data_IF_711563536565
#
_entry.id   IF_711563536565
#
_cell.length_a   1.000
_cell.length_b   1.000
_cell.length_c   1.000
_cell.angle_alpha   90.00
_cell.angle_beta   90.00
_cell.angle_gamma   90.00
#
_symmetry.space_group_name_H-M   'P 1'
#
loop_
_entity.id
_entity.type
_entity.pdbx_description
1 polymer ?
#
# COMPACT_ATOMS: atom_id res chain seq x y z
N UNK A 1 -16.16 -4.45 -3.71
CA UNK A 1 -15.89 -3.86 -1.97
C UNK A 1 -15.79 -4.70 -1.02
N UNK A 2 -17.53 -4.91 -1.00
CA UNK A 2 -17.63 -5.94 0.17
C UNK A 2 -16.33 -7.21 0.49
N UNK A 3 -16.31 -7.77 -0.21
CA UNK A 3 -15.39 -8.89 -0.62
C UNK A 3 -13.92 -8.58 -0.11
N UNK A 4 -13.16 -7.57 -0.07
CA UNK A 4 -12.25 -6.93 0.34
C UNK A 4 -12.25 -7.19 1.49
N UNK A 5 -13.36 -6.29 2.37
CA UNK A 5 -12.95 -5.28 3.37
C UNK A 5 -13.37 -6.57 4.13
N UNK A 6 -14.37 -7.49 4.09
CA UNK A 6 -14.50 -8.82 4.89
C UNK A 6 -13.09 -9.55 5.75
N UNK A 7 -11.77 -9.18 4.68
CA UNK A 7 -10.36 -8.90 4.80
C UNK A 7 -9.71 -8.48 6.47
N UNK A 8 -8.54 -8.99 7.44
CA UNK A 8 -8.32 -8.31 8.31
C UNK A 8 -6.68 -7.41 8.02
N UNK A 9 -6.31 -7.72 6.48
CA UNK A 9 -5.33 -6.78 6.16
C UNK A 9 -5.51 -6.43 5.08
N UNK A 10 -5.76 -5.47 4.23
CA UNK A 10 -5.72 -4.38 3.01
C UNK A 10 -4.50 -3.73 2.92
N UNK A 11 -4.15 -4.22 1.42
CA UNK A 11 -3.50 -3.18 0.57
C UNK A 11 -3.68 -2.25 -0.12
N UNK A 12 -3.23 -1.09 0.39
CA UNK A 12 -4.06 0.21 -0.33
C UNK A 12 -2.54 0.70 -1.31
N UNK A 13 -3.15 1.49 -2.85
CA UNK A 13 -1.78 2.56 -3.18
C UNK A 13 -2.85 3.20 -4.10
N UNK A 14 -2.83 4.67 -4.49
CA UNK A 14 -3.14 5.41 -5.29
C UNK A 14 -2.17 6.38 -6.16
N UNK A 15 -2.36 5.51 -7.78
CA UNK A 15 -1.59 5.83 -8.95
C UNK A 15 -2.24 7.19 -8.77
N UNK A 16 -1.86 8.64 -9.53
CA UNK A 16 -1.94 8.94 -10.46
C UNK A 16 -2.41 9.07 -11.70
N UNK A 17 -3.78 9.72 -12.92
CA UNK A 17 -3.81 9.22 -13.87
C UNK A 17 -4.72 10.81 -14.60
N UNK A 18 -3.99 10.78 -16.22
CA UNK A 18 -4.74 11.59 -16.50
C UNK A 18 -5.85 11.90 -16.99
N UNK A 19 -6.78 12.27 -16.23
CA UNK A 19 -8.43 12.44 -17.04
C UNK A 19 -8.07 13.45 -17.65
N UNK A 20 -9.63 13.45 -18.93
CA UNK A 20 -9.75 14.19 -19.58
C UNK A 20 -10.76 15.39 -19.08
N UNK A 21 -10.69 16.48 -19.24
CA UNK A 21 -11.70 17.38 -19.22
C UNK A 21 -12.28 17.81 -20.36
N UNK A 22 -13.85 17.52 -20.61
CA UNK A 22 -14.17 17.46 -21.96
C UNK A 22 -14.56 19.20 -21.86
N UNK A 23 -14.78 20.20 -23.17
CA UNK A 23 -14.40 21.40 -23.40
C UNK A 23 -13.28 22.45 -22.74
N UNK A 24 -12.57 21.86 -21.66
CA UNK A 24 -11.61 22.63 -21.48
C UNK A 24 -10.29 22.58 -22.48
N UNK A 25 -10.21 21.16 -23.15
CA UNK A 25 -8.87 20.84 -24.25
C UNK A 25 -7.45 20.66 -23.27
N UNK A 26 -7.68 20.37 -21.94
CA UNK A 26 -6.65 19.90 -20.91
C UNK A 26 -6.98 18.54 -20.30
N UNK A 27 -5.83 18.27 -19.49
CA UNK A 27 -6.19 17.05 -18.65
C UNK A 27 -6.60 17.85 -16.66
N UNK A 28 -7.04 16.67 -16.06
CA UNK A 28 -7.25 16.63 -14.65
C UNK A 28 -6.38 15.94 -14.15
N UNK A 29 -5.33 16.13 -13.03
CA UNK A 29 -4.87 14.93 -12.38
C UNK A 29 -5.96 14.02 -11.27
N UNK A 30 -6.03 12.81 -11.38
CA UNK A 30 -6.93 12.31 -11.43
C UNK A 30 -6.67 11.26 -10.47
N UNK A 31 -6.84 10.16 -9.62
CA UNK A 31 -6.03 8.97 -8.89
C UNK A 31 -6.98 7.98 -9.27
N UNK A 32 -6.44 6.52 -9.27
CA UNK A 32 -6.83 5.32 -9.04
C UNK A 32 -6.45 4.82 -7.98
N UNK A 33 -7.61 4.42 -6.67
CA UNK A 33 -6.97 3.65 -5.70
C UNK A 33 -6.91 2.19 -5.91
N UNK A 34 -5.83 1.51 -5.68
CA UNK A 34 -6.00 -0.19 -5.56
C UNK A 34 -6.16 -0.60 -4.09
N UNK A 35 -7.42 -0.99 -3.87
CA UNK A 35 -7.19 -1.95 -2.62
C UNK A 35 -7.08 -3.52 -2.74
N UNK A 36 -6.09 -4.17 -2.23
CA UNK A 36 -5.65 -5.34 -2.73
C UNK A 36 -5.99 -6.17 -1.39
N UNK A 37 -7.02 -7.56 -1.45
CA UNK A 37 -5.93 -8.67 -0.13
C UNK A 37 -4.66 -8.90 -0.26
N UNK A 38 -4.31 -9.50 1.18
CA UNK A 38 -2.82 -9.76 1.32
C UNK A 38 -2.77 -11.32 0.70
N UNK A 39 -1.51 -11.21 0.35
CA UNK A 39 -1.48 -12.73 -0.47
C UNK A 39 -1.31 -14.10 0.79
N UNK A 40 -1.89 -13.81 1.64
CA UNK A 40 -2.16 -14.86 2.88
C UNK A 40 -3.80 -15.33 2.86
N UNK A 41 -4.49 -14.03 2.16
CA UNK A 41 -5.96 -14.14 2.16
C UNK A 41 -6.26 -15.50 1.12
N UNK A 42 -7.75 -16.48 1.41
CA UNK A 42 -8.27 -17.09 0.76
C UNK A 42 -8.78 -16.57 -0.59
N UNK A 43 -9.18 -15.29 -0.68
CA UNK A 43 -9.41 -14.43 -1.90
C UNK A 43 -8.26 -14.07 -2.40
N UNK A 44 -7.78 -13.75 -3.41
CA UNK A 44 -7.33 -13.00 -4.63
C UNK A 44 -7.75 -12.13 -5.26
N UNK A 45 -7.88 -10.95 -5.18
CA UNK A 45 -8.91 -9.68 -5.24
C UNK A 45 -7.97 -8.35 -5.42
N UNK A 46 -8.55 -7.23 -6.39
CA UNK A 46 -8.05 -6.45 -6.24
C UNK A 46 -9.14 -5.02 -6.30
N UNK A 47 -9.69 -4.13 -6.48
CA UNK A 47 -10.30 -3.07 -6.50
C UNK A 47 -9.82 -1.76 -6.98
N UNK A 48 -10.59 -1.44 -8.10
CA UNK A 48 -9.82 0.06 -8.68
C UNK A 48 -10.80 0.98 -8.02
N UNK A 49 -10.44 1.87 -7.32
CA UNK A 49 -12.09 2.94 -7.39
C UNK A 49 -11.20 4.39 -7.91
N UNK A 50 -12.19 4.62 -8.50
CA UNK A 50 -11.45 6.15 -9.54
C UNK A 50 -12.00 7.35 -8.47
N UNK A 51 -11.04 8.20 -8.25
CA UNK A 51 -11.29 9.42 -7.85
C UNK A 51 -11.02 10.66 -8.73
N UNK A 52 -11.51 11.86 -8.90
CA UNK A 52 -11.38 12.90 -9.31
C UNK A 52 -9.87 13.74 -8.45
N UNK A 53 -9.53 13.43 -6.79
CA UNK A 53 -8.97 14.15 -6.33
C UNK A 53 -7.86 12.93 -5.72
N UNK A 54 -6.69 13.42 -4.61
CA UNK A 54 -6.01 12.62 -3.61
C UNK A 54 -6.63 13.04 -2.71
N UNK A 55 -7.79 13.39 -2.21
CA UNK A 55 -8.07 13.65 -1.09
C UNK A 55 -8.55 12.47 -0.18
N UNK A 56 -8.00 12.51 1.58
CA UNK A 56 -8.03 11.01 2.08
C UNK A 56 -9.34 11.02 2.57
N UNK A 57 -10.58 11.64 1.63
CA UNK A 57 -11.62 11.36 2.13
C UNK A 57 -12.40 10.20 1.07
N UNK A 58 -11.55 10.11 -0.22
CA UNK A 58 -12.02 8.96 -0.95
C UNK A 58 -11.51 7.51 -0.20
N UNK A 59 -10.49 7.62 0.15
CA UNK A 59 -10.01 6.25 1.14
C UNK A 59 -10.80 6.01 2.25
N UNK A 60 -11.11 6.67 2.90
CA UNK A 60 -12.22 6.99 4.23
C UNK A 60 -13.57 6.50 3.62
N UNK A 61 -14.29 7.08 2.59
CA UNK A 61 -15.29 6.46 2.03
C UNK A 61 -14.87 5.09 1.36
N UNK A 62 -14.27 4.65 1.01
CA UNK A 62 -13.89 3.12 0.10
C UNK A 62 -13.83 2.07 1.67
N UNK A 63 -13.13 2.38 2.64
CA UNK A 63 -13.11 1.72 3.75
C UNK A 63 -14.29 1.87 4.89
N UNK A 64 -15.24 3.04 4.73
CA UNK A 64 -16.23 3.03 5.43
C UNK A 64 -16.56 2.50 7.20
N UNK A 65 -16.83 1.99 7.90
CA UNK A 65 -16.54 1.30 8.90
C UNK A 65 -15.41 0.32 9.23
N UNK A 66 -14.90 -0.09 8.22
CA UNK A 66 -13.85 -1.10 8.40
C UNK A 66 -12.47 -0.78 9.56
N UNK A 67 -12.35 -1.54 9.99
CA UNK A 67 -11.77 -1.48 11.33
C UNK A 67 -10.11 -2.83 11.12
N UNK A 68 -9.35 -2.70 9.94
CA UNK A 68 -8.25 -3.85 10.46
C UNK A 68 -6.95 -3.25 10.24
N UNK A 69 -6.24 -3.89 9.44
CA UNK A 69 -4.38 -3.67 9.25
C UNK A 69 -4.04 -2.91 7.53
N UNK A 70 -4.62 -1.68 7.46
CA UNK A 70 -3.77 -1.17 6.22
C UNK A 70 -2.90 -0.98 5.80
N UNK A 71 -2.07 -1.54 4.70
CA UNK A 71 -0.80 -1.44 3.90
C UNK A 71 -0.59 -0.54 3.20
N UNK A 72 0.14 0.94 3.71
CA UNK A 72 -0.09 1.85 2.96
C UNK A 72 1.76 2.54 2.76
N UNK A 73 2.11 3.34 1.55
CA UNK A 73 2.90 3.97 1.90
C UNK A 73 3.22 5.65 2.81
N UNK A 74 1.95 5.55 3.93
CA UNK A 74 2.39 6.24 4.95
C UNK A 74 1.94 7.50 4.38
N UNK A 75 1.43 7.95 3.24
CA UNK A 75 0.52 8.74 2.43
C UNK A 75 -0.53 9.42 3.91
N UNK A 76 -0.36 10.87 3.58
CA UNK A 76 -1.50 11.98 4.96
C UNK A 76 -2.70 11.74 4.71
N UNK A 77 -3.29 11.53 3.30
CA UNK A 77 -4.78 11.22 2.91
C UNK A 77 -5.14 9.94 4.08
N UNK A 78 -4.69 8.88 4.34
CA UNK A 78 -5.01 7.70 5.19
C UNK A 78 -5.04 7.96 6.99
N UNK A 79 -4.38 9.24 7.43
CA UNK A 79 -3.90 9.92 8.69
C UNK A 79 -5.62 9.79 9.47
N UNK A 80 -5.89 10.30 9.16
CA UNK A 80 -7.76 10.23 10.07
C UNK A 80 -8.73 9.00 9.72
N UNK A 81 -8.30 8.07 8.93
CA UNK A 81 -8.28 6.57 9.35
C UNK A 81 -7.86 5.91 10.73
N UNK A 82 -6.96 6.36 11.02
CA UNK A 82 -5.90 5.59 11.54
C UNK A 82 -6.80 6.41 12.94
N UNK A 83 -7.08 7.12 13.47
CA UNK A 83 -7.65 8.03 14.14
C UNK A 83 -8.99 7.40 14.33
N UNK A 84 -9.65 6.64 13.56
CA UNK A 84 -10.80 6.31 13.52
C UNK A 84 -11.06 4.35 13.58
N UNK A 85 -9.34 3.87 13.94
CA UNK A 85 -8.83 2.63 14.30
C UNK A 85 -8.41 1.71 13.85
N UNK A 86 -7.90 2.24 12.61
CA UNK A 86 -7.83 1.38 11.15
C UNK A 86 -6.35 1.55 11.71
N UNK A 87 -5.43 -0.17 11.63
CA UNK A 87 -4.09 0.09 12.32
C UNK A 87 -3.50 0.10 11.03
N UNK A 88 -2.08 0.99 11.44
CA UNK A 88 -1.19 1.24 10.18
C UNK A 88 -0.08 0.25 9.95
N UNK A 89 -0.02 -0.17 8.81
CA UNK A 89 1.28 -1.32 8.40
C UNK A 89 2.04 -0.02 7.39
N UNK A 90 3.74 -0.04 7.42
CA UNK A 90 4.21 0.31 6.72
C UNK A 90 4.69 -0.43 5.94
N UNK A 91 4.32 0.14 4.01
CA UNK A 91 4.64 -0.76 3.41
C UNK A 91 6.58 -0.71 2.61
N UNK A 92 6.63 -1.76 2.79
CA UNK A 92 7.86 -1.84 2.62
C UNK A 92 8.54 -2.01 1.58
N UNK A 93 7.84 -1.88 0.26
CA UNK A 93 8.23 -1.58 -1.22
C UNK A 93 8.51 -0.51 -0.85
N UNK A 94 7.76 0.43 -0.96
CA UNK A 94 7.70 2.12 -0.62
C UNK A 94 8.56 2.36 -0.11
N UNK A 95 9.13 1.93 1.39
CA UNK A 95 10.19 2.48 2.12
C UNK A 95 11.67 1.97 1.05
N UNK A 96 11.91 0.76 0.44
CA UNK A 96 12.68 -0.07 0.17
C UNK A 96 12.82 1.39 -1.52
N UNK A 97 11.84 1.74 -2.02
CA UNK A 97 11.79 2.80 -3.48
C UNK A 97 12.88 3.86 -2.86
N UNK A 98 12.69 4.63 -1.62
CA UNK A 98 12.92 5.33 -1.06
C UNK A 98 14.77 5.63 -0.87
N UNK A 99 15.27 4.62 -0.43
CA UNK A 99 16.09 4.20 -0.14
C UNK A 99 17.47 3.36 -1.45
N UNK A 100 16.43 3.04 -2.41
CA UNK A 100 17.07 2.91 -3.90
C UNK A 100 17.25 4.33 -4.31
N UNK A 101 16.27 5.32 -4.27
CA UNK A 101 16.48 6.66 -5.27
C UNK A 101 17.70 7.10 -4.45
N UNK A 102 17.76 6.91 -3.65
CA UNK A 102 19.10 7.89 -2.56
C UNK A 102 20.24 6.96 -3.05
N UNK A 103 20.64 5.71 -2.86
CA UNK A 103 21.89 5.19 -3.38
C UNK A 103 21.71 4.83 -5.03
N UNK A 104 20.66 5.28 -5.51
CA UNK A 104 21.07 4.96 -7.55
C UNK A 104 21.49 6.79 -7.60
N UNK A 105 20.62 7.87 -6.88
CA UNK A 105 20.85 9.32 -7.24
C UNK A 105 22.49 9.65 -6.60
N UNK A 106 22.88 9.75 -5.31
CA UNK A 106 24.02 9.80 -4.30
C UNK A 106 25.25 8.82 -4.13
N UNK A 107 24.79 7.75 -4.73
CA UNK A 107 26.00 6.23 -3.68
C UNK A 107 25.86 6.07 -2.55
N UNK A 108 24.61 6.91 -2.02
CA UNK A 108 24.67 6.41 -0.48
C UNK A 108 24.94 5.38 0.05
N UNK A 109 26.16 5.20 0.57
CA UNK A 109 26.63 3.78 1.61
C UNK A 109 25.63 3.94 2.62
N UNK A 110 24.49 4.34 3.54
CA UNK A 110 23.94 4.00 4.18
C UNK A 110 22.76 3.57 3.31
N UNK A 111 22.16 3.99 2.60
CA UNK A 111 21.19 3.54 1.53
C UNK A 111 21.54 2.00 1.47
N UNK A 112 23.02 1.99 0.46
CA UNK A 112 23.14 0.48 0.41
C UNK A 112 23.11 -0.31 1.47
N UNK A 113 23.54 0.00 2.50
CA UNK A 113 23.61 -1.17 3.96
C UNK A 113 21.85 -1.22 4.08
N UNK A 114 20.74 -0.27 3.72
CA UNK A 114 18.90 -0.44 3.90
C UNK A 114 18.89 -1.22 2.89
N UNK A 115 19.35 -1.14 2.15
CA UNK A 115 18.97 -2.36 1.17
C UNK A 115 19.47 -3.80 1.14
N UNK A 116 20.58 -3.92 1.63
CA UNK A 116 20.71 -5.19 2.05
C UNK A 116 20.05 -5.73 3.13
N UNK A 117 19.48 -5.04 3.92
CA UNK A 117 18.76 -6.04 4.98
C UNK A 117 17.36 -5.76 4.56
N UNK A 118 16.62 -4.98 3.87
CA UNK A 118 15.62 -4.91 3.12
C UNK A 118 15.69 -6.50 2.43
N UNK A 119 16.68 -6.98 1.44
CA UNK A 119 16.91 -7.86 0.84
C UNK A 119 16.65 -8.76 1.66
N UNK A 120 17.62 -9.10 2.54
CA UNK A 120 17.40 -10.41 3.59
C UNK A 120 16.13 -10.83 4.37
N UNK A 121 15.34 -9.58 4.60
CA UNK A 121 14.34 -9.78 4.85
C UNK A 121 12.98 -10.01 3.60
N UNK A 122 13.22 -10.22 2.64
CA UNK A 122 12.78 -10.73 1.52
C UNK A 122 13.06 -11.70 1.36
N UNK A 123 14.18 -12.83 1.44
CA UNK A 123 14.41 -13.95 1.89
C UNK A 123 13.78 -14.75 2.40
N UNK A 124 13.64 -14.01 4.07
CA UNK A 124 12.83 -14.79 5.10
C UNK A 124 11.54 -14.89 4.61
N UNK A 125 11.15 -14.12 4.06
CA UNK A 125 9.45 -13.98 3.73
C UNK A 125 9.46 -14.87 2.61
N UNK A 126 10.33 -15.12 1.45
CA UNK A 126 10.58 -16.15 0.46
C UNK A 126 10.27 -17.53 1.04
N UNK A 127 10.91 -17.98 2.02
CA UNK A 127 11.52 -19.24 2.68
C UNK A 127 10.24 -19.53 3.63
N UNK A 128 9.41 -18.58 4.15
CA UNK A 128 8.15 -18.52 4.99
C UNK A 128 7.44 -18.38 4.05
N UNK A 129 7.04 -18.34 2.83
CA UNK A 129 6.02 -18.16 1.95
C UNK A 129 4.86 -19.32 2.11
N UNK A 130 4.84 -20.17 2.05
CA UNK A 130 4.08 -21.61 2.18
C UNK A 130 3.97 -22.81 3.64
N UNK A 131 4.18 -21.36 4.68
CA UNK A 131 4.62 -22.18 5.91
C UNK A 131 3.27 -22.07 6.67
N UNK A 132 2.64 -23.01 7.75
CA UNK A 132 1.18 -22.27 8.25
C UNK A 132 2.24 -21.09 8.94
N UNK A 133 0.83 -20.57 9.90
CA UNK A 133 1.20 -18.74 10.50
C UNK A 133 1.89 -19.52 11.67
N UNK A 134 1.30 -20.23 12.32
CA UNK A 134 2.31 -20.58 13.32
C UNK A 134 4.13 -20.97 13.45
N UNK A 135 4.24 -22.01 12.21
CA UNK A 135 5.57 -22.18 11.56
C UNK A 135 6.37 -20.63 11.30
N UNK A 136 5.52 -19.91 10.69
CA UNK A 136 6.26 -18.76 10.47
C UNK A 136 6.20 -17.92 11.66
N UNK A 137 5.96 -18.11 12.33
CA UNK A 137 6.29 -17.02 13.76
C UNK A 137 7.32 -17.64 14.37
N UNK A 138 7.39 -19.38 14.05
CA UNK A 138 8.86 -19.36 14.66
C UNK A 138 9.95 -19.10 14.15
N UNK A 139 10.33 -18.79 13.12
CA UNK A 139 11.48 -17.87 12.09
C UNK A 139 11.73 -16.77 13.22
#
# INVERSE_FOLDING_TARGET
REAVLTHGIVHADETPVQMLTPGAKKTHRAYVWAYATSQFSDLTAVVYDFSPSRAGEHARAFLGSWNGKLVCDDFAGYKAGFELGVTEIGCMAHARRKFFDLHATNKSQIAEKALHYIAALYEVEREVRELEPGDRQRI
#
